data_IF_873457177410
#
_entry.id   IF_873457177410
#
_cell.length_a   1.000
_cell.length_b   1.000
_cell.length_c   1.000
_cell.angle_alpha   90.00
_cell.angle_beta   90.00
_cell.angle_gamma   90.00
#
_symmetry.space_group_name_H-M   'P 1'
#
loop_
_entity.id
_entity.type
_entity.pdbx_description
1 polymer ?
#
# COMPACT_ATOMS: atom_id res chain seq x y z
N UNK A 1 -58.21 -13.21 -34.79
CA UNK A 1 -58.40 -14.58 -35.37
C UNK A 1 -56.52 -15.25 -35.36
N UNK A 2 -56.65 -16.39 -34.66
CA UNK A 2 -55.46 -17.37 -34.73
C UNK A 2 -54.36 -17.08 -34.06
N UNK A 3 -54.03 -17.56 -32.85
CA UNK A 3 -53.06 -17.74 -31.81
C UNK A 3 -52.70 -19.22 -32.36
N UNK A 4 -51.03 -19.00 -32.34
CA UNK A 4 -50.27 -20.33 -32.87
C UNK A 4 -49.38 -20.45 -31.31
N UNK A 5 -50.07 -21.37 -30.61
CA UNK A 5 -48.74 -22.07 -29.68
C UNK A 5 -47.28 -22.61 -29.71
N UNK A 6 -46.55 -22.19 -28.44
CA UNK A 6 -45.34 -23.31 -28.64
C UNK A 6 -45.06 -23.93 -27.45
N UNK A 7 -44.97 -25.24 -27.72
CA UNK A 7 -44.79 -26.23 -26.78
C UNK A 7 -43.73 -26.28 -26.27
N UNK A 8 -43.95 -26.40 -24.61
CA UNK A 8 -42.21 -26.61 -24.03
C UNK A 8 -42.09 -27.82 -24.17
N UNK A 9 -40.98 -28.29 -24.70
CA UNK A 9 -40.62 -29.91 -23.92
C UNK A 9 -39.84 -30.15 -23.03
N UNK A 10 -40.02 -30.49 -21.91
CA UNK A 10 -39.26 -30.85 -20.90
C UNK A 10 -38.07 -31.85 -21.43
N UNK A 11 -36.83 -30.81 -20.43
CA UNK A 11 -35.46 -32.14 -20.55
C UNK A 11 -35.93 -33.33 -19.42
N UNK A 12 -35.60 -34.00 -19.29
CA UNK A 12 -35.36 -35.14 -18.53
C UNK A 12 -33.95 -34.70 -17.78
N UNK A 13 -33.77 -34.64 -16.33
CA UNK A 13 -32.43 -34.93 -15.92
C UNK A 13 -32.19 -36.46 -15.37
N UNK A 14 -31.46 -36.91 -15.72
CA UNK A 14 -31.29 -38.50 -15.45
C UNK A 14 -30.03 -38.30 -13.96
N UNK A 15 -30.27 -39.51 -13.16
CA UNK A 15 -29.04 -38.97 -11.94
C UNK A 15 -27.88 -39.93 -12.45
N UNK A 16 -26.64 -39.17 -12.00
CA UNK A 16 -25.54 -39.58 -12.18
C UNK A 16 -24.95 -39.93 -10.86
N UNK A 17 -24.91 -40.45 -10.00
CA UNK A 17 -24.63 -41.11 -8.80
C UNK A 17 -23.32 -40.16 -8.79
N UNK A 18 -22.70 -39.65 -8.57
CA UNK A 18 -21.42 -39.25 -8.49
C UNK A 18 -20.88 -39.42 -6.78
N UNK A 19 -20.47 -40.26 -5.94
CA UNK A 19 -19.99 -40.74 -4.79
C UNK A 19 -18.61 -39.89 -4.19
N UNK A 20 -18.43 -39.04 -3.62
CA UNK A 20 -17.93 -38.35 -2.98
C UNK A 20 -17.31 -38.93 -2.15
N UNK A 21 -15.84 -39.67 -2.08
CA UNK A 21 -15.48 -40.45 -0.65
C UNK A 21 -14.53 -38.92 0.11
N UNK A 22 -14.83 -39.74 1.51
CA UNK A 22 -14.43 -38.61 2.53
C UNK A 22 -12.76 -38.29 2.35
N UNK A 23 -11.99 -37.42 2.39
CA UNK A 23 -10.71 -36.86 2.68
C UNK A 23 -10.28 -37.23 3.64
N UNK A 24 -9.89 -38.26 4.20
CA UNK A 24 -9.43 -38.34 5.97
C UNK A 24 -8.43 -37.38 6.30
N UNK A 25 -8.90 -36.40 7.52
CA UNK A 25 -8.07 -35.54 8.02
C UNK A 25 -7.57 -36.24 8.87
N UNK A 26 -5.78 -36.24 8.69
CA UNK A 26 -4.96 -37.25 9.14
C UNK A 26 -4.64 -35.87 10.62
N UNK A 27 -5.35 -35.57 11.63
CA UNK A 27 -4.78 -34.90 12.46
C UNK A 27 -3.72 -35.52 13.31
N UNK A 28 -2.67 -34.09 12.85
CA UNK A 28 -1.18 -34.22 13.76
C UNK A 28 -1.36 -33.66 14.94
N UNK A 29 -0.77 -34.17 16.04
CA UNK A 29 -0.97 -33.94 16.88
C UNK A 29 -0.32 -32.46 17.90
N UNK A 30 -0.91 -31.30 18.60
CA UNK A 30 -0.40 -30.07 18.77
C UNK A 30 0.60 -30.99 20.08
N UNK A 31 2.02 -30.60 20.09
CA UNK A 31 2.88 -30.88 20.76
C UNK A 31 3.20 -29.06 21.42
N UNK A 32 2.52 -29.17 22.17
CA UNK A 32 2.92 -28.12 23.17
C UNK A 32 4.34 -28.06 23.27
N UNK A 33 4.86 -27.01 23.05
CA UNK A 33 6.70 -26.84 23.29
C UNK A 33 6.75 -25.44 22.50
N UNK A 34 7.02 -24.71 23.31
CA UNK A 34 7.99 -23.64 22.78
C UNK A 34 9.03 -23.34 22.35
N UNK A 35 8.88 -23.66 20.65
CA UNK A 35 10.02 -23.68 19.91
C UNK A 35 10.34 -22.53 19.30
N UNK A 36 11.84 -21.98 20.21
CA UNK A 36 12.29 -20.95 19.36
C UNK A 36 12.33 -20.95 17.61
N UNK A 37 11.64 -19.46 17.09
CA UNK A 37 11.27 -20.12 15.90
C UNK A 37 13.27 -19.57 15.14
N UNK A 38 13.79 -20.80 15.28
CA UNK A 38 15.05 -20.94 13.74
C UNK A 38 14.16 -21.10 12.74
N UNK A 39 14.86 -19.57 12.01
CA UNK A 39 14.36 -19.29 10.76
C UNK A 39 14.70 -19.82 9.85
N UNK A 40 14.37 -20.41 8.68
CA UNK A 40 14.58 -21.50 7.53
C UNK A 40 15.97 -20.83 7.51
N UNK A 41 17.07 -21.90 7.94
CA UNK A 41 18.24 -21.97 7.82
C UNK A 41 18.76 -22.12 5.79
N UNK A 42 18.88 -21.23 5.76
CA UNK A 42 19.15 -21.33 4.02
C UNK A 42 20.76 -21.70 4.06
N UNK A 43 20.88 -22.66 3.60
CA UNK A 43 22.41 -23.62 3.64
C UNK A 43 23.19 -22.32 2.89
N UNK A 44 24.44 -21.97 3.48
CA UNK A 44 25.66 -21.31 2.94
C UNK A 44 25.76 -21.89 0.94
N UNK A 45 25.37 -20.90 0.60
CA UNK A 45 25.99 -21.43 -0.97
C UNK A 45 24.75 -21.34 -2.01
N UNK A 46 23.77 -21.57 -1.69
CA UNK A 46 21.81 -22.10 -2.13
C UNK A 46 21.51 -20.38 -2.42
N UNK A 47 22.12 -19.69 -3.89
CA UNK A 47 20.90 -18.72 -4.67
C UNK A 47 19.56 -18.77 -4.20
N UNK A 48 19.14 -17.63 -3.83
CA UNK A 48 17.62 -17.67 -3.25
C UNK A 48 16.52 -16.62 -4.20
N UNK A 49 15.61 -17.28 -4.70
CA UNK A 49 14.87 -16.17 -5.94
C UNK A 49 14.15 -15.29 -4.89
N UNK A 50 14.42 -14.23 -5.59
CA UNK A 50 13.92 -12.94 -4.57
C UNK A 50 13.08 -12.10 -5.64
N UNK A 51 11.26 -11.80 -5.15
CA UNK A 51 11.15 -11.04 -5.55
C UNK A 51 10.63 -9.94 -4.78
N UNK A 52 10.67 -8.43 -4.78
CA UNK A 52 10.47 -7.18 -4.47
C UNK A 52 9.81 -6.30 -4.89
N UNK A 53 8.38 -6.27 -3.87
CA UNK A 53 7.34 -5.51 -4.00
C UNK A 53 7.74 -4.37 -3.41
N UNK A 54 7.60 -2.96 -4.18
CA UNK A 54 7.57 -1.86 -3.95
C UNK A 54 6.55 -1.25 -4.08
N UNK A 55 5.95 -0.37 -2.80
CA UNK A 55 4.83 0.91 -2.59
C UNK A 55 5.86 1.84 -3.14
N UNK A 56 5.58 2.79 -4.18
CA UNK A 56 6.50 3.81 -4.31
C UNK A 56 5.58 4.76 -3.35
N UNK A 57 4.77 5.29 -3.10
CA UNK A 57 4.31 6.32 -2.10
C UNK A 57 4.29 5.89 -0.86
N UNK A 58 4.90 4.89 -0.59
CA UNK A 58 5.24 4.88 0.86
C UNK A 58 6.08 4.40 1.02
N UNK A 59 7.07 4.28 -0.05
CA UNK A 59 8.84 4.55 0.05
C UNK A 59 8.70 6.22 -0.23
N UNK A 60 8.68 7.01 -1.24
CA UNK A 60 8.64 8.55 -1.51
C UNK A 60 8.16 8.94 -0.14
N UNK A 61 6.78 8.96 0.73
CA UNK A 61 6.41 9.91 1.74
C UNK A 61 7.26 9.70 2.91
N UNK A 62 7.71 8.15 3.07
CA UNK A 62 8.46 7.70 4.13
C UNK A 62 9.68 7.86 4.27
N UNK A 63 10.44 7.86 2.97
CA UNK A 63 12.15 7.72 3.02
C UNK A 63 12.28 9.18 2.14
N UNK A 64 12.23 9.33 0.99
CA UNK A 64 12.69 9.83 0.21
C UNK A 64 12.30 11.67 -0.27
N UNK A 65 11.20 11.79 0.25
CA UNK A 65 10.22 13.28 0.40
C UNK A 65 11.07 14.37 1.29
N UNK A 66 11.85 14.79 0.70
CA UNK A 66 12.24 16.18 1.42
C UNK A 66 13.78 15.98 1.75
N UNK A 67 14.59 15.13 0.81
CA UNK A 67 15.51 14.60 0.78
C UNK A 67 16.35 14.49 -0.42
N UNK A 68 17.65 14.33 -0.85
CA UNK A 68 18.14 14.71 -2.04
C UNK A 68 18.04 13.63 -2.73
N UNK A 69 17.40 12.18 -2.04
CA UNK A 69 17.70 10.94 -3.05
C UNK A 69 16.48 10.24 -3.41
N UNK A 70 16.28 11.55 -4.10
CA UNK A 70 14.92 11.29 -5.02
C UNK A 70 15.18 10.33 -6.28
N UNK A 71 16.51 10.49 -6.56
CA UNK A 71 16.46 9.71 -8.17
C UNK A 71 17.17 8.28 -7.51
N UNK A 72 16.58 7.86 -7.01
CA UNK A 72 16.23 6.03 -6.37
C UNK A 72 16.42 4.80 -7.29
N UNK A 73 17.97 4.40 -7.26
CA UNK A 73 17.58 2.92 -7.60
C UNK A 73 17.33 1.58 -6.54
N UNK A 74 15.76 1.67 -7.19
CA UNK A 74 15.17 0.61 -6.12
C UNK A 74 16.04 -0.88 -6.33
N UNK A 75 16.30 -1.17 -7.31
CA UNK A 75 17.08 -2.68 -7.49
C UNK A 75 18.26 -2.46 -6.34
N UNK A 76 19.20 -1.17 -6.62
CA UNK A 76 20.09 -0.96 -5.76
C UNK A 76 19.87 -0.83 -4.54
N UNK A 77 19.10 -0.37 -4.12
CA UNK A 77 18.35 -0.06 -2.66
C UNK A 77 18.16 -1.75 -2.52
N UNK A 78 18.16 -2.84 -2.70
CA UNK A 78 16.65 -3.73 -2.50
C UNK A 78 18.10 -4.70 -2.19
N UNK A 79 19.29 -4.29 -3.18
CA UNK A 79 20.77 -5.48 -2.87
C UNK A 79 21.41 -5.16 -2.11
N UNK A 80 21.43 -3.97 -0.96
CA UNK A 80 22.14 -3.30 -0.07
C UNK A 80 21.18 -3.72 1.31
N UNK A 81 19.94 -3.88 1.19
CA UNK A 81 18.79 -4.21 2.37
C UNK A 81 18.18 -5.69 2.88
N UNK A 82 18.87 -6.26 1.50
CA UNK A 82 18.71 -8.29 1.77
C UNK A 82 19.79 -8.85 1.55
N UNK A 83 19.83 -10.26 2.66
CA UNK A 83 21.11 -10.64 2.39
C UNK A 83 21.64 -11.21 1.22
N UNK A 84 22.92 -11.39 0.69
CA UNK A 84 24.06 -11.52 -0.16
C UNK A 84 23.18 -12.63 -1.65
N UNK A 85 22.88 -13.70 -0.47
CA UNK A 85 22.32 -14.63 -1.60
C UNK A 85 21.14 -14.41 -1.79
N UNK A 86 20.34 -13.56 -1.60
CA UNK A 86 19.12 -13.13 -2.36
C UNK A 86 19.06 -12.43 -3.65
N UNK A 87 18.72 -13.41 -4.36
CA UNK A 87 19.36 -12.78 -6.59
C UNK A 87 17.86 -12.21 -6.34
N UNK A 88 17.80 -10.66 -6.83
CA UNK A 88 16.47 -10.24 -7.18
C UNK A 88 16.28 -11.32 -8.71
N UNK A 89 15.15 -11.86 -8.97
CA UNK A 89 14.77 -11.62 -9.81
C UNK A 89 13.25 -10.64 -10.97
N UNK A 90 12.89 -10.66 -9.82
CA UNK A 90 11.44 -9.34 -10.42
C UNK A 90 11.58 -8.29 -9.38
N UNK A 91 11.24 -6.56 -9.52
CA UNK A 91 10.94 -5.90 -9.04
C UNK A 91 9.98 -5.67 -9.33
N UNK A 92 8.79 -5.71 -8.40
CA UNK A 92 7.46 -4.78 -9.23
C UNK A 92 7.26 -3.51 -8.22
N UNK A 93 7.16 -2.50 -8.42
CA UNK A 93 7.24 -1.45 -8.68
C UNK A 93 5.14 -0.49 -8.62
N UNK A 94 4.78 -0.29 -7.76
CA UNK A 94 3.64 -0.22 -7.80
C UNK A 94 3.60 1.31 -7.27
N UNK A 95 2.71 2.10 -8.38
CA UNK A 95 3.17 3.47 -8.19
C UNK A 95 1.23 4.04 -8.83
N UNK A 96 0.96 5.27 -8.67
CA UNK A 96 0.14 6.20 -9.78
C UNK A 96 0.68 7.31 -10.32
N UNK A 97 0.37 8.16 -11.74
CA UNK A 97 0.19 8.78 -12.20
C UNK A 97 -0.09 10.04 -11.73
N UNK A 98 0.99 10.57 -11.10
CA UNK A 98 0.52 12.09 -9.95
C UNK A 98 -0.03 13.31 -10.96
N UNK A 99 -0.91 13.82 -10.48
CA UNK A 99 -1.40 15.33 -11.12
C UNK A 99 -0.35 16.23 -11.23
N UNK A 100 -0.46 17.27 -11.92
CA UNK A 100 0.10 18.75 -11.89
C UNK A 100 -0.20 19.58 -11.18
N UNK A 101 -1.39 18.94 -9.82
CA UNK A 101 -2.09 20.08 -9.05
C UNK A 101 -1.73 19.80 -7.34
N UNK A 102 -0.90 20.02 -6.48
CA UNK A 102 -0.72 21.75 -7.21
C UNK A 102 0.76 22.09 -7.69
N UNK A 103 1.18 21.03 -7.79
CA UNK A 103 2.72 21.41 -8.37
C UNK A 103 2.61 21.13 -10.02
N UNK A 104 2.19 22.08 -10.78
CA UNK A 104 2.42 21.43 -12.68
C UNK A 104 3.87 20.82 -12.90
N UNK A 105 5.26 20.84 -12.39
CA UNK A 105 6.18 19.91 -12.87
C UNK A 105 6.55 18.93 -12.32
N UNK A 106 5.61 18.31 -11.35
CA UNK A 106 5.25 17.00 -10.46
C UNK A 106 5.39 15.83 -11.69
N UNK A 107 4.86 15.60 -12.76
CA UNK A 107 3.83 14.64 -13.67
C UNK A 107 5.66 14.41 -15.06
N UNK A 108 6.38 16.13 -14.85
CA UNK A 108 7.51 15.52 -15.88
C UNK A 108 8.01 14.67 -15.03
N UNK A 109 9.02 15.36 -13.93
CA UNK A 109 9.43 14.85 -13.02
C UNK A 109 9.25 13.50 -12.76
N UNK A 110 8.56 12.82 -11.98
CA UNK A 110 7.64 11.60 -12.26
C UNK A 110 7.44 11.00 -13.79
N UNK A 111 7.40 11.55 -14.63
CA UNK A 111 8.14 10.52 -15.92
C UNK A 111 9.34 10.08 -16.06
N UNK A 112 10.18 11.23 -15.55
CA UNK A 112 11.69 10.92 -15.88
C UNK A 112 11.94 9.56 -14.65
N UNK A 113 11.66 9.82 -13.73
CA UNK A 113 12.05 8.85 -12.71
C UNK A 113 11.27 7.55 -13.28
N UNK A 114 10.74 7.23 -13.70
CA UNK A 114 9.41 6.10 -14.42
C UNK A 114 9.91 5.37 -15.19
N UNK A 115 10.78 6.64 -16.65
CA UNK A 115 11.61 6.25 -17.74
C UNK A 115 12.74 5.84 -17.20
N UNK A 116 13.43 6.30 -16.39
CA UNK A 116 14.73 5.81 -15.56
C UNK A 116 14.55 4.37 -14.81
N UNK A 117 13.30 4.07 -14.36
CA UNK A 117 13.00 2.64 -13.36
C UNK A 117 12.96 1.60 -14.61
N UNK A 118 12.40 2.10 -16.24
CA UNK A 118 12.23 1.38 -17.13
C UNK A 118 13.14 1.10 -17.82
N UNK A 119 14.78 1.27 -17.50
CA UNK A 119 15.61 1.04 -18.14
C UNK A 119 16.14 0.08 -17.22
N UNK A 120 15.78 -0.81 -16.47
CA UNK A 120 16.03 -1.73 -14.77
C UNK A 120 15.90 -2.67 -15.94
N UNK A 121 16.24 -4.10 -15.86
CA UNK A 121 15.58 -5.31 -16.39
C UNK A 121 14.34 -5.86 -15.64
N UNK A 122 15.12 -5.51 -14.26
CA UNK A 122 14.47 -6.38 -13.41
C UNK A 122 13.10 -6.13 -13.20
N UNK A 123 12.74 -4.54 -13.17
CA UNK A 123 11.98 -3.97 -12.99
C UNK A 123 10.72 -3.74 -13.66
N UNK A 124 9.37 -4.04 -13.67
CA UNK A 124 8.22 -4.09 -13.83
C UNK A 124 7.37 -3.04 -13.25
N UNK A 125 6.69 -1.51 -13.45
CA UNK A 125 5.62 -0.41 -13.02
C UNK A 125 4.73 -0.97 -13.21
N UNK A 126 3.63 -1.33 -12.11
CA UNK A 126 2.56 -1.71 -12.27
C UNK A 126 1.50 0.02 -11.62
N UNK A 127 0.84 0.75 -12.52
CA UNK A 127 -0.03 1.37 -12.38
C UNK A 127 -1.46 1.32 -11.49
N UNK A 128 -1.41 1.88 -10.53
CA UNK A 128 -2.73 2.43 -10.18
C UNK A 128 -3.31 3.52 -10.81
N UNK A 129 -4.46 3.90 -9.84
CA UNK A 129 -5.30 5.23 -10.47
C UNK A 129 -5.35 6.20 -9.39
N UNK A 130 -5.34 7.69 -10.12
CA UNK A 130 -5.89 8.69 -9.47
C UNK A 130 -7.36 8.93 -9.52
N UNK A 131 -8.17 9.40 -8.77
CA UNK A 131 -9.48 9.50 -8.09
C UNK A 131 -9.25 11.37 -7.52
N UNK A 132 -9.55 12.10 -8.85
CA UNK A 132 -9.41 13.18 -8.04
C UNK A 132 -11.41 13.58 -7.63
N UNK A 133 -11.48 14.03 -6.29
CA UNK A 133 -12.75 14.19 -6.30
C UNK A 133 -12.63 16.09 -5.58
N UNK A 134 -13.82 16.72 -5.19
CA UNK A 134 -13.86 17.37 -4.58
C UNK A 134 -14.27 16.90 -3.43
N UNK A 135 -14.27 17.16 -2.09
CA UNK A 135 -14.91 16.71 -0.81
C UNK A 135 -14.69 17.56 0.11
N UNK A 136 -16.07 18.59 1.10
CA UNK A 136 -16.33 18.79 2.41
C UNK A 136 -15.62 18.32 3.27
N UNK A 137 -15.01 19.33 4.27
CA UNK A 137 -13.92 18.64 5.84
C UNK A 137 -14.24 19.56 6.40
N UNK A 138 -14.99 19.19 8.05
CA UNK A 138 -15.13 20.13 8.81
C UNK A 138 -12.89 20.54 9.24
N UNK A 139 -13.19 22.17 9.28
CA UNK A 139 -12.33 22.30 10.15
C UNK A 139 -11.94 21.97 11.63
N UNK A 140 -10.79 21.52 11.68
CA UNK A 140 -11.00 21.59 13.37
C UNK A 140 -10.58 22.78 13.76
N UNK A 141 -10.62 23.27 14.76
CA UNK A 141 -10.70 24.07 15.67
C UNK A 141 -9.16 23.48 16.75
N UNK A 142 -7.81 23.70 16.19
CA UNK A 142 -7.11 23.42 17.49
C UNK A 142 -6.68 23.94 18.65
N UNK A 143 -6.95 23.02 19.85
CA UNK A 143 -6.87 23.85 21.44
C UNK A 143 -5.90 24.68 21.30
N UNK A 144 -5.20 26.25 20.80
CA UNK A 144 -4.16 27.11 21.82
C UNK A 144 -4.02 26.62 23.08
N UNK A 145 -2.79 26.04 23.63
CA UNK A 145 -2.10 26.25 25.29
C UNK A 145 -2.68 27.21 25.72
N UNK A 146 -3.73 26.91 26.92
CA UNK A 146 -4.28 28.31 27.48
C UNK A 146 -5.67 28.58 27.33
N UNK A 147 -6.23 27.39 27.29
CA UNK A 147 -8.16 27.39 27.01
C UNK A 147 -8.91 28.75 26.29
N UNK A 148 -8.11 29.00 25.58
CA UNK A 148 -8.84 30.01 24.49
C UNK A 148 -8.94 29.38 23.20
N UNK A 149 -10.23 29.25 22.69
CA UNK A 149 -10.47 29.05 21.10
C UNK A 149 -10.42 30.70 20.78
N UNK A 150 -8.77 30.25 20.23
CA UNK A 150 -8.81 31.41 18.95
C UNK A 150 -9.53 30.86 17.65
N UNK A 151 -9.93 32.34 17.14
CA UNK A 151 -10.18 32.27 15.83
C UNK A 151 -9.50 31.11 15.36
N UNK A 152 -10.33 30.74 14.33
CA UNK A 152 -9.56 29.30 13.36
C UNK A 152 -8.14 30.09 12.79
N UNK A 153 -7.54 29.69 12.76
CA UNK A 153 -5.70 30.34 12.05
C UNK A 153 -6.29 29.60 10.69
N UNK A 154 -6.02 30.57 9.50
CA UNK A 154 -6.13 30.60 8.45
C UNK A 154 -4.85 28.99 8.38
N UNK A 155 -5.26 28.04 8.06
CA UNK A 155 -4.68 26.92 7.95
C UNK A 155 -3.63 27.23 6.26
N UNK A 156 -2.56 27.89 6.92
CA UNK A 156 -1.18 28.17 6.12
C UNK A 156 -1.15 26.80 5.12
N UNK A 157 -2.22 25.90 4.09
CA UNK A 157 -1.77 24.89 3.60
C UNK A 157 -0.45 24.90 3.19
N UNK A 158 -0.01 24.05 2.91
CA UNK A 158 1.74 23.85 2.43
C UNK A 158 1.72 24.36 0.73
N UNK A 159 2.57 24.81 0.81
CA UNK A 159 2.45 25.84 -0.94
C UNK A 159 1.84 25.10 -2.02
N UNK A 160 1.22 24.98 -2.63
CA UNK A 160 0.51 24.08 -3.28
C UNK A 160 -1.18 24.03 -3.37
N UNK A 161 -1.76 23.66 -2.03
CA UNK A 161 -2.93 23.57 -1.85
C UNK A 161 -3.94 24.69 -1.97
N UNK A 162 -4.42 25.39 -2.80
CA UNK A 162 -4.92 26.81 -2.84
C UNK A 162 -6.46 26.39 -2.54
N UNK A 163 -6.90 27.32 -1.32
CA UNK A 163 -8.41 27.51 -0.98
C UNK A 163 -9.24 27.52 -2.77
N UNK A 164 -9.96 27.02 -2.89
CA UNK A 164 -11.24 27.20 -3.86
C UNK A 164 -11.60 28.52 -3.26
N UNK A 165 -11.66 29.39 -4.20
CA UNK A 165 -12.43 30.30 -3.18
C UNK A 165 -13.63 30.29 -3.15
N UNK A 166 -14.18 30.41 -1.63
CA UNK A 166 -15.26 30.42 -2.05
C UNK A 166 -16.30 28.71 -0.62
N UNK A 167 -14.90 29.07 0.31
CA UNK A 167 -15.40 29.07 1.92
C UNK A 167 -16.56 29.55 2.43
N UNK A 168 -17.74 28.44 2.21
CA UNK A 168 -18.83 28.88 2.89
C UNK A 168 -19.00 28.23 3.96
N UNK A 169 -19.52 29.51 4.57
CA UNK A 169 -20.25 28.58 5.62
C UNK A 169 -21.74 27.72 5.75
N UNK A 170 -21.35 26.40 5.99
CA UNK A 170 -22.62 25.55 5.96
C UNK A 170 -22.61 25.00 6.96
N UNK A 171 -23.65 24.95 7.13
CA UNK A 171 -24.30 24.15 8.41
C UNK A 171 -24.57 22.79 8.05
N UNK A 172 -23.41 21.72 8.25
CA UNK A 172 -23.96 20.59 7.93
C UNK A 172 -24.91 19.71 8.66
N UNK A 173 -25.81 19.20 8.24
CA UNK A 173 -26.63 18.50 8.58
C UNK A 173 -26.68 17.57 9.29
N UNK A 174 -26.85 17.28 10.94
CA UNK A 174 -26.84 16.44 11.86
C UNK A 174 -27.05 14.91 11.66
N UNK A 175 -25.44 14.42 11.19
CA UNK A 175 -25.23 12.87 10.71
C UNK A 175 -25.20 12.26 12.63
N UNK A 176 -26.18 11.11 12.56
CA UNK A 176 -26.20 10.98 14.24
C UNK A 176 -24.86 9.83 13.72
N UNK A 177 -23.52 9.93 14.25
CA UNK A 177 -22.68 8.99 14.05
C UNK A 177 -22.61 8.25 15.57
N UNK A 178 -22.24 7.00 15.62
CA UNK A 178 -22.73 5.81 16.39
C UNK A 178 -20.85 6.28 17.76
N UNK A 179 -21.53 6.87 18.73
CA UNK A 179 -20.35 6.75 19.19
C UNK A 179 -19.85 5.18 19.58
N UNK A 180 -18.65 4.92 19.37
CA UNK A 180 -18.23 3.24 19.86
C UNK A 180 -17.88 3.48 21.28
N UNK A 181 -18.78 2.78 21.88
CA UNK A 181 -18.81 2.56 23.47
C UNK A 181 -18.35 1.15 23.53
N UNK A 182 -17.12 0.80 24.06
CA UNK A 182 -16.97 -0.45 24.31
C UNK A 182 -17.91 -0.50 25.90
N UNK A 183 -19.15 -2.09 25.18
CA UNK A 183 -19.77 -2.48 26.42
C UNK A 183 -21.28 -2.53 25.94
N UNK A 184 -22.00 -3.77 26.50
CA UNK A 184 -23.40 -3.55 26.08
C UNK A 184 -24.18 -2.42 26.57
N UNK A 185 -24.23 -1.75 26.34
CA UNK A 185 -25.41 -0.43 26.50
C UNK A 185 -26.41 -0.20 25.27
N UNK A 186 -27.28 0.01 25.52
CA UNK A 186 -28.22 -0.05 24.83
C UNK A 186 -28.35 1.34 23.76
N UNK A 187 -28.28 1.26 22.58
CA UNK A 187 -28.29 2.60 21.83
C UNK A 187 -29.42 3.49 22.45
N UNK A 188 -28.68 4.43 23.17
CA UNK A 188 -29.26 5.43 23.49
C UNK A 188 -29.07 6.77 21.77
N UNK A 189 -30.53 6.83 21.18
CA UNK A 189 -30.19 7.71 20.11
C UNK A 189 -29.71 9.69 20.48
N UNK A 190 -28.57 9.59 19.94
CA UNK A 190 -27.39 10.53 20.43
C UNK A 190 -28.54 11.94 19.88
N UNK A 191 -29.16 12.71 20.50
CA UNK A 191 -30.20 13.73 20.70
C UNK A 191 -29.33 14.98 20.25
N UNK A 192 -28.73 15.01 20.94
CA UNK A 192 -27.40 16.47 20.87
C UNK A 192 -27.33 16.96 19.31
N UNK A 193 -27.43 17.84 19.01
CA UNK A 193 -27.02 17.95 17.37
C UNK A 193 -25.67 18.51 17.31
N UNK A 194 -24.45 18.20 16.74
CA UNK A 194 -23.72 18.82 16.96
C UNK A 194 -23.28 19.92 16.53
N UNK A 195 -22.50 20.62 17.01
CA UNK A 195 -21.76 22.23 17.39
C UNK A 195 -21.96 22.55 15.88
N UNK A 196 -22.44 23.84 14.99
CA UNK A 196 -21.70 24.33 14.04
C UNK A 196 -19.87 24.04 13.70
N UNK A 197 -20.06 23.37 12.82
CA UNK A 197 -18.69 23.36 12.02
C UNK A 197 -18.68 24.01 10.82
N UNK A 198 -17.50 24.47 10.89
CA UNK A 198 -16.72 25.34 9.91
C UNK A 198 -16.50 23.95 8.41
N UNK A 199 -17.16 24.36 7.46
CA UNK A 199 -16.53 23.43 6.73
C UNK A 199 -15.85 24.07 5.41
N UNK A 200 -14.42 23.15 5.02
CA UNK A 200 -14.19 24.04 3.49
C UNK A 200 -14.80 22.68 2.81
N UNK A 201 -14.31 22.87 1.13
CA UNK A 201 -13.87 22.35 0.18
C UNK A 201 -12.50 21.87 -0.01
N UNK A 202 -12.42 20.74 -0.55
CA UNK A 202 -11.12 20.40 -0.61
C UNK A 202 -11.23 20.01 -1.95
N UNK A 203 -9.73 19.66 -2.90
CA UNK A 203 -9.78 18.89 -3.88
C UNK A 203 -8.31 17.98 -3.38
N UNK A 204 -9.38 16.78 -3.41
CA UNK A 204 -8.90 15.31 -2.80
C UNK A 204 -8.33 14.73 -3.65
N UNK A 205 -7.20 14.14 -4.17
CA UNK A 205 -6.33 13.52 -4.93
C UNK A 205 -6.37 12.15 -3.99
N UNK A 206 -7.10 11.09 -4.40
CA UNK A 206 -7.39 9.44 -3.73
C UNK A 206 -6.05 8.86 -4.64
N UNK A 207 -5.28 8.35 -4.13
CA UNK A 207 -4.46 6.88 -4.93
C UNK A 207 -5.43 6.05 -4.82
N UNK A 208 -6.16 4.89 -5.76
CA UNK A 208 -6.98 3.86 -6.07
C UNK A 208 -5.79 2.68 -6.82
N UNK A 209 -5.72 1.80 -6.11
CA UNK A 209 -5.55 0.52 -6.58
C UNK A 209 -4.18 -0.10 -5.98
N UNK A 210 -3.14 0.58 -5.97
CA UNK A 210 -1.64 0.27 -5.61
C UNK A 210 -1.74 -0.95 -4.64
N UNK A 211 -1.93 -0.79 -3.56
CA UNK A 211 -2.17 -1.47 -2.39
C UNK A 211 -2.59 -2.74 -2.91
N UNK A 212 -3.64 -2.85 -3.30
CA UNK A 212 -4.69 -3.94 -3.80
C UNK A 212 -3.68 -4.92 -4.92
N UNK A 213 -3.25 -3.97 -6.15
CA UNK A 213 -2.64 -4.59 -6.99
C UNK A 213 -1.26 -5.24 -6.53
N UNK A 214 -0.01 -4.09 -5.80
CA UNK A 214 0.67 -4.97 -4.90
C UNK A 214 0.51 -6.27 -3.33
N UNK A 215 -1.08 -6.52 -2.92
CA UNK A 215 -1.23 -7.49 -2.29
C UNK A 215 -1.46 -8.83 -3.55
N UNK A 216 -2.35 -8.64 -4.99
CA UNK A 216 -2.92 -9.08 -5.55
C UNK A 216 -1.41 -9.91 -6.09
N UNK A 217 -0.39 -9.43 -6.68
CA UNK A 217 0.74 -9.97 -7.17
C UNK A 217 1.71 -10.45 -6.38
N UNK A 218 1.67 -10.12 -5.22
CA UNK A 218 2.36 -10.80 -3.92
C UNK A 218 1.71 -12.49 -3.67
N UNK A 219 0.08 -12.34 -3.53
CA UNK A 219 -0.64 -13.55 -3.39
C UNK A 219 -0.10 -14.39 -4.70
N UNK A 220 -0.51 -14.02 -6.10
CA UNK A 220 -0.34 -14.61 -7.16
C UNK A 220 1.29 -15.33 -7.08
N UNK A 221 1.98 -15.01 -7.19
CA UNK A 221 3.31 -14.68 -7.34
C UNK A 221 3.63 -16.16 -6.15
N UNK A 222 3.40 -15.92 -4.86
CA UNK A 222 3.36 -16.83 -3.84
C UNK A 222 2.92 -18.26 -4.59
N UNK A 223 1.80 -18.42 -4.67
CA UNK A 223 0.85 -19.70 -5.38
C UNK A 223 1.47 -20.09 -6.53
N UNK A 224 1.96 -19.22 -7.81
CA UNK A 224 2.86 -19.88 -8.68
C UNK A 224 4.05 -20.35 -8.31
N UNK A 225 4.62 -19.86 -6.96
CA UNK A 225 5.61 -20.37 -6.77
C UNK A 225 6.99 -19.64 -7.51
N UNK A 226 6.63 -18.38 -7.69
CA UNK A 226 7.72 -17.66 -8.55
C UNK A 226 8.30 -17.27 -8.12
N UNK A 227 8.84 -17.31 -6.62
CA UNK A 227 9.82 -16.68 -5.79
C UNK A 227 10.07 -18.18 -4.66
N UNK A 228 11.50 -17.57 -3.98
CA UNK A 228 11.25 -18.68 -2.59
C UNK A 228 11.15 -17.77 -1.64
N UNK A 229 11.87 -16.22 -1.51
CA UNK A 229 11.67 -14.99 -0.40
C UNK A 229 10.82 -14.06 -1.49
N UNK A 230 10.10 -13.14 -0.72
CA UNK A 230 9.65 -12.06 -0.85
C UNK A 230 10.32 -10.78 0.02
N UNK A 231 10.55 -9.50 -0.47
CA UNK A 231 10.83 -8.21 0.30
C UNK A 231 9.60 -7.25 -0.59
N UNK A 232 8.75 -6.67 0.86
CA UNK A 232 7.46 -5.74 0.30
C UNK A 232 8.50 -4.30 1.28
N UNK A 233 8.66 -3.19 0.34
CA UNK A 233 9.23 -1.98 0.85
C UNK A 233 7.37 -1.31 1.25
N UNK A 234 7.49 -1.35 2.40
CA UNK A 234 5.99 -0.28 2.30
C UNK A 234 6.16 -0.61 4.31
N UNK A 235 5.31 0.32 4.79
CA UNK A 235 4.79 0.36 6.02
C UNK A 235 3.28 0.28 6.27
N UNK A 236 2.62 -0.20 5.36
CA UNK A 236 1.17 0.07 5.29
C UNK A 236 0.87 -1.44 6.24
N UNK A 237 -0.24 -1.10 6.94
CA UNK A 237 -1.04 -2.22 7.70
C UNK A 237 -2.09 -3.03 7.32
N UNK A 238 -2.51 -2.36 5.60
CA UNK A 238 -3.38 -3.18 4.89
C UNK A 238 -2.59 -4.72 3.97
N UNK A 239 -1.64 -4.37 4.16
CA UNK A 239 -0.60 -5.60 3.96
C UNK A 239 -0.33 -6.62 4.71
N UNK A 240 -0.72 -6.25 5.93
CA UNK A 240 -0.55 -7.30 7.05
C UNK A 240 -1.09 -8.57 6.57
N UNK A 241 -2.64 -8.80 6.22
CA UNK A 241 -3.08 -10.38 5.61
C UNK A 241 -2.35 -11.05 4.44
N UNK A 242 -2.41 -9.92 3.52
CA UNK A 242 -1.45 -11.24 2.30
C UNK A 242 -0.12 -11.52 2.19
N UNK A 243 0.49 -10.77 3.18
CA UNK A 243 1.85 -10.85 3.90
C UNK A 243 1.83 -12.42 4.80
N UNK A 244 0.83 -12.10 6.05
CA UNK A 244 0.28 -13.59 6.44
C UNK A 244 -0.40 -14.74 5.89
N UNK A 245 -0.78 -14.45 4.90
CA UNK A 245 -1.58 -15.80 3.97
C UNK A 245 0.42 -16.50 3.54
N UNK A 246 1.17 -15.47 2.97
CA UNK A 246 2.28 -16.24 1.89
C UNK A 246 3.25 -16.82 2.72
N UNK A 247 3.22 -16.43 4.20
CA UNK A 247 4.46 -16.56 5.64
C UNK A 247 3.84 -18.08 5.99
N UNK A 248 2.18 -17.90 6.24
CA UNK A 248 2.20 -18.87 6.86
C UNK A 248 1.02 -20.04 6.15
N UNK A 249 0.35 -20.00 4.86
CA UNK A 249 -0.11 -20.89 3.87
C UNK A 249 0.78 -21.52 3.19
N UNK A 250 1.84 -20.48 2.72
CA UNK A 250 2.70 -20.89 1.55
C UNK A 250 4.05 -21.01 2.31
N UNK A 251 4.48 -20.98 3.27
CA UNK A 251 5.75 -21.03 3.75
C UNK A 251 6.65 -20.10 3.47
N UNK A 252 6.71 -18.72 2.85
CA UNK A 252 7.55 -18.94 1.89
C UNK A 252 8.17 -17.54 2.78
N UNK A 253 9.57 -17.01 3.25
CA UNK A 253 9.25 -16.00 3.84
C UNK A 253 9.43 -14.41 3.37
N UNK A 254 9.29 -13.76 3.77
CA UNK A 254 8.69 -12.26 3.87
C UNK A 254 9.77 -11.33 4.55
N UNK A 255 10.43 -10.40 3.71
CA UNK A 255 10.87 -9.11 4.25
C UNK A 255 10.07 -8.30 4.37
N UNK A 256 10.22 -7.45 5.52
CA UNK A 256 9.42 -6.02 5.20
C UNK A 256 10.32 -5.48 5.85
N UNK A 257 10.22 -4.34 4.27
CA UNK A 257 11.01 -2.80 4.11
C UNK A 257 10.52 -2.06 4.93
N UNK A 258 10.97 -1.62 5.76
CA UNK A 258 9.94 0.11 6.41
C UNK A 258 10.53 1.17 5.86
N UNK A 259 10.32 1.52 4.83
CA UNK A 259 10.51 3.27 4.60
C UNK A 259 10.79 4.86 6.01
N UNK A 260 11.87 4.58 5.96
CA UNK A 260 12.18 6.15 6.80
C UNK A 260 12.50 5.26 8.46
N UNK A 261 11.75 6.47 9.23
CA UNK A 261 12.16 6.47 11.06
C UNK A 261 11.47 5.88 11.15
N UNK A 262 10.25 5.24 11.03
CA UNK A 262 9.16 4.78 12.03
C UNK A 262 8.94 3.65 12.05
N UNK A 263 8.22 3.18 13.04
CA UNK A 263 8.74 1.75 13.65
C UNK A 263 7.96 1.05 12.32
N UNK A 264 7.99 -0.25 12.44
CA UNK A 264 7.29 -0.93 11.95
C UNK A 264 5.78 -1.28 12.64
N UNK A 265 4.88 -1.26 11.96
CA UNK A 265 3.46 -1.50 12.51
C UNK A 265 3.33 -2.93 12.94
N UNK A 266 3.21 -2.98 14.62
CA UNK A 266 3.17 -4.41 15.11
C UNK A 266 2.38 -5.12 14.57
N UNK A 267 1.67 -4.87 14.18
CA UNK A 267 0.89 -6.33 12.97
C UNK A 267 1.36 -6.84 12.04
N UNK A 268 2.39 -6.02 10.86
CA UNK A 268 3.22 -6.08 9.92
C UNK A 268 4.43 -7.29 10.60
N UNK A 269 5.31 -6.23 11.67
CA UNK A 269 6.63 -7.12 12.68
C UNK A 269 5.96 -8.83 12.67
N UNK A 270 4.76 -9.20 13.45
CA UNK A 270 4.45 -10.71 13.27
C UNK A 270 3.54 -11.44 11.96
N UNK A 271 3.31 -10.81 11.06
CA UNK A 271 3.23 -11.39 9.93
C UNK A 271 4.11 -12.00 8.89
N UNK A 272 5.43 -10.79 8.66
CA UNK A 272 6.51 -10.78 8.27
C UNK A 272 7.68 -11.85 8.90
N UNK A 273 8.29 -12.44 8.47
CA UNK A 273 9.67 -13.13 8.94
C UNK A 273 10.91 -12.64 9.37
N UNK A 274 10.99 -11.56 8.86
CA UNK A 274 12.37 -10.53 8.99
C UNK A 274 11.86 -8.76 8.39
N UNK A 275 12.20 -8.24 9.41
CA UNK A 275 12.29 -6.82 8.99
C UNK A 275 13.87 -5.96 9.17
N UNK A 276 13.63 -4.69 8.51
CA UNK A 276 14.83 -4.17 7.88
C UNK A 276 14.19 -2.81 7.81
N UNK A 277 15.13 -1.42 8.09
CA UNK A 277 14.81 -0.14 8.06
C UNK A 277 15.91 0.16 6.71
N UNK A 278 15.00 1.21 5.85
CA UNK A 278 15.66 2.01 4.87
C UNK A 278 16.73 3.30 6.14
N UNK A 279 17.97 3.08 5.56
CA UNK A 279 18.66 4.27 6.19
C UNK A 279 19.14 4.91 5.46
N UNK A 280 19.90 6.09 5.61
CA UNK A 280 19.87 7.86 4.76
C UNK A 280 21.39 6.78 3.72
N UNK A 281 22.03 6.62 4.74
CA UNK A 281 22.80 5.52 3.77
C UNK A 281 22.97 5.42 2.67
N UNK A 282 21.82 4.04 2.92
CA UNK A 282 21.47 3.21 1.71
C UNK A 282 20.94 3.91 0.73
N UNK A 283 20.03 4.88 0.85
CA UNK A 283 19.46 5.94 -0.02
C UNK A 283 20.52 6.81 -0.59
N UNK A 284 21.78 7.37 -0.36
CA UNK A 284 23.06 8.20 -0.70
C UNK A 284 23.33 7.18 -1.59
N UNK A 285 23.63 5.75 -1.28
CA UNK A 285 24.60 4.40 -2.03
C UNK A 285 23.61 4.17 -3.36
N UNK A 286 22.54 3.91 -2.95
CA UNK A 286 21.34 3.48 -4.00
C UNK A 286 20.89 4.18 -5.12
N UNK A 287 21.49 5.72 -5.45
CA UNK A 287 21.26 6.83 -6.09
C UNK A 287 21.97 6.15 -7.78
N UNK A 288 20.84 6.61 -8.82
CA UNK A 288 21.00 6.44 -9.61
C UNK A 288 22.20 7.53 -10.35
N UNK A 289 23.29 7.24 -11.51
CA UNK A 289 23.99 8.31 -11.93
C UNK A 289 23.08 9.65 -12.34
N UNK A 290 23.60 10.58 -12.41
CA UNK A 290 23.21 12.00 -12.88
C UNK A 290 22.53 11.70 -14.28
N UNK A 291 22.98 11.23 -14.86
CA UNK A 291 22.46 11.17 -16.48
C UNK A 291 22.98 9.32 -16.87
N UNK A 292 22.18 8.57 -16.91
CA UNK A 292 22.09 7.10 -17.31
C UNK A 292 22.48 6.80 -18.48
N UNK A 293 23.96 6.25 -18.65
CA UNK A 293 24.25 6.28 -20.15
C UNK A 293 23.79 5.48 -21.13
N UNK A 294 24.00 5.72 -22.22
CA UNK A 294 23.23 5.71 -23.74
C UNK A 294 21.34 5.89 -23.28
N UNK A 295 21.08 6.61 -22.65
CA UNK A 295 19.27 6.87 -22.37
C UNK A 295 18.80 8.21 -23.16
N UNK A 296 20.03 8.69 -22.47
CA UNK A 296 19.68 10.19 -22.65
C UNK A 296 18.66 10.90 -21.18
N UNK A 297 18.49 9.99 -20.39
CA UNK A 297 17.50 10.30 -19.26
C UNK A 297 18.62 10.81 -17.77
N UNK A 298 17.96 12.29 -17.40
CA UNK A 298 19.30 12.53 -16.55
C UNK A 298 17.79 13.35 -15.27
N UNK A 299 18.62 13.23 -13.88
CA UNK A 299 18.03 13.63 -12.93
C UNK A 299 17.11 15.04 -13.53
N UNK A 300 15.97 15.23 -12.83
CA UNK A 300 15.49 16.06 -13.09
C UNK A 300 15.69 17.46 -12.03
N UNK A 301 15.71 18.47 -12.51
CA UNK A 301 16.45 19.79 -12.11
C UNK A 301 15.48 19.72 -10.37
N UNK A 302 16.12 20.13 -9.71
CA UNK A 302 15.32 20.38 -8.70
C UNK A 302 15.20 18.68 -7.53
N UNK A 303 16.03 18.01 -8.31
CA UNK A 303 15.52 16.35 -7.40
C UNK A 303 17.16 15.98 -6.35
#
# INVERSE_FOLDING_TARGET
MAATGITRRGLKCGPAGATLQPVTRRQRAVGSGAALRSGPCFLRGTQVRTRVYVDGFNLYYGAVRGTSFKWLDPVRLSRLLLPPHCVIDKLLYFTARVSGIPDPAAPARQQAYLSALGTLPEVEVHYGSFLAKTVWRPLVNLPVAGNRIDAPRPVTLPAGNHPVAGATRQTLPVGTYPRRGSGRRKRRKATAPLPDALVAEFHAMEEKGSDVNLAAHLLNDAWNDLFDTAAVISNDTDLVTPIRMVTAERGKPVFIVCPGRWQVAPKLKQAASYVRHVRAAQLKAAQFPHTLPGTGISRPTGW
#
